data_IF_304001668936
#
_entry.id   IF_304001668936
#
_cell.length_a   1.000
_cell.length_b   1.000
_cell.length_c   1.000
_cell.angle_alpha   90.00
_cell.angle_beta   90.00
_cell.angle_gamma   90.00
#
_symmetry.space_group_name_H-M   'P 1'
#
loop_
_entity.id
_entity.type
_entity.pdbx_description
1 polymer ?
#
# COMPACT_ATOMS: atom_id res chain seq x y z
N UNK A 1 30.88 -2.26 -5.51
CA UNK A 1 30.53 -1.03 -5.87
C UNK A 1 31.19 0.27 -4.81
N UNK A 2 32.21 0.19 -4.31
CA UNK A 2 32.73 1.08 -3.13
C UNK A 2 33.36 2.92 -3.99
N UNK A 3 33.25 2.41 -5.19
CA UNK A 3 33.53 3.76 -6.23
C UNK A 3 32.74 4.63 -6.08
N UNK A 4 31.39 4.46 -6.07
CA UNK A 4 30.02 4.98 -6.51
C UNK A 4 29.50 5.89 -5.03
N UNK A 5 30.25 6.18 -3.84
CA UNK A 5 29.51 6.91 -2.87
C UNK A 5 28.94 8.34 -2.78
N UNK A 6 29.88 9.06 -3.77
CA UNK A 6 29.34 10.32 -4.24
C UNK A 6 27.98 10.20 -4.78
N UNK A 7 27.53 9.26 -5.32
CA UNK A 7 26.08 8.58 -6.42
C UNK A 7 25.01 9.30 -5.36
N UNK A 8 24.12 10.01 -6.11
CA UNK A 8 22.99 10.89 -5.78
C UNK A 8 21.76 10.67 -6.17
N UNK A 9 21.86 10.23 -7.56
CA UNK A 9 20.53 10.14 -8.42
C UNK A 9 21.35 8.62 -9.13
N UNK A 10 19.99 7.75 -9.33
CA UNK A 10 20.25 6.86 -10.20
C UNK A 10 18.69 6.61 -10.32
N UNK A 11 18.77 6.50 -11.78
CA UNK A 11 17.36 6.67 -12.65
C UNK A 11 17.55 5.60 -13.43
N UNK A 12 16.65 4.47 -12.91
CA UNK A 12 16.90 3.28 -14.22
C UNK A 12 15.16 3.03 -14.75
N UNK A 13 14.52 4.24 -14.79
CA UNK A 13 13.29 3.99 -15.54
C UNK A 13 12.92 3.46 -16.84
N UNK A 14 12.11 2.85 -17.44
CA UNK A 14 12.24 1.79 -18.49
C UNK A 14 13.40 0.68 -18.76
N UNK A 15 14.17 0.62 -17.64
CA UNK A 15 15.36 -0.83 -17.76
C UNK A 15 14.33 -1.80 -16.86
N UNK A 16 13.23 -2.68 -18.19
CA UNK A 16 12.08 -3.10 -17.97
C UNK A 16 12.93 -4.91 -17.71
N UNK A 17 13.84 -4.87 -18.63
CA UNK A 17 14.62 -6.37 -18.24
C UNK A 17 15.84 -6.66 -17.33
N UNK A 18 15.64 -5.44 -16.39
CA UNK A 18 16.53 -5.17 -15.14
C UNK A 18 15.81 -6.75 -14.20
N UNK A 19 17.01 -7.32 -13.87
CA UNK A 19 16.06 -8.98 -13.31
C UNK A 19 16.65 -8.56 -10.92
N UNK A 20 17.64 -7.76 -11.63
CA UNK A 20 18.24 -8.18 -10.08
C UNK A 20 19.15 -6.54 -10.00
N UNK A 21 19.28 -6.08 -8.45
CA UNK A 21 19.61 -4.98 -7.70
C UNK A 21 21.42 -6.16 -7.78
N UNK A 22 22.47 -5.35 -7.97
CA UNK A 22 23.77 -5.82 -7.86
C UNK A 22 24.08 -5.66 -6.18
N UNK A 23 24.71 -6.46 -5.74
CA UNK A 23 25.05 -6.85 -3.74
C UNK A 23 25.72 -4.80 -3.81
N UNK A 24 25.29 -4.73 -2.80
CA UNK A 24 25.74 -4.08 -1.24
C UNK A 24 25.34 -2.43 -2.23
N UNK A 25 24.26 -2.27 -2.43
CA UNK A 25 23.51 -1.37 -3.14
C UNK A 25 23.32 -0.35 -2.16
N UNK A 26 22.93 -0.95 -0.49
CA UNK A 26 22.85 -0.25 0.92
C UNK A 26 23.98 0.65 0.95
N UNK A 27 25.30 0.27 0.57
CA UNK A 27 26.02 0.83 0.95
C UNK A 27 26.06 2.65 0.23
N UNK A 28 25.41 2.64 -1.05
CA UNK A 28 25.32 4.03 -1.80
C UNK A 28 24.19 4.96 -0.77
N UNK A 29 24.69 5.43 0.67
CA UNK A 29 23.88 5.97 1.81
C UNK A 29 23.73 7.73 1.34
N UNK A 30 24.16 8.04 0.63
CA UNK A 30 24.35 9.16 -0.17
C UNK A 30 23.14 9.39 -1.33
N UNK A 31 22.64 8.35 -1.90
CA UNK A 31 21.63 8.37 -3.13
C UNK A 31 20.36 9.48 -2.78
N UNK A 32 19.95 9.78 -3.14
CA UNK A 32 18.76 10.87 -3.10
C UNK A 32 17.60 10.54 -3.80
N UNK A 33 17.81 9.99 -4.94
CA UNK A 33 16.84 9.67 -6.28
C UNK A 33 17.63 8.31 -6.34
N UNK A 34 16.21 7.65 -6.56
CA UNK A 34 16.62 6.10 -6.72
C UNK A 34 14.74 5.63 -7.40
N UNK A 35 14.65 5.99 -8.58
CA UNK A 35 12.92 5.34 -9.21
C UNK A 35 12.87 4.09 -9.52
N UNK A 36 13.23 3.08 -8.95
CA UNK A 36 13.33 1.62 -10.02
C UNK A 36 14.01 0.58 -8.80
N UNK A 37 13.53 -0.32 -8.20
CA UNK A 37 14.35 -1.19 -7.15
C UNK A 37 13.49 -2.43 -7.36
N UNK A 38 14.50 -3.67 -8.08
CA UNK A 38 14.17 -5.02 -8.24
C UNK A 38 14.21 -6.09 -7.31
N UNK A 39 13.58 -6.15 -6.29
CA UNK A 39 13.69 -7.73 -4.77
C UNK A 39 13.66 -9.05 -5.87
N UNK A 40 14.54 -9.69 -6.38
CA UNK A 40 14.40 -11.00 -6.49
C UNK A 40 14.17 -11.97 -5.18
N UNK A 41 13.72 -13.33 -5.36
CA UNK A 41 13.23 -14.38 -4.54
C UNK A 41 14.58 -14.74 -3.94
N UNK A 42 14.59 -14.23 -2.29
CA UNK A 42 15.50 -14.68 -1.44
C UNK A 42 15.56 -16.67 -1.61
N UNK A 43 16.57 -16.74 -1.56
CA UNK A 43 16.55 -18.73 -1.31
C UNK A 43 16.59 -19.16 0.01
N UNK A 44 16.18 -20.35 0.35
CA UNK A 44 15.95 -20.62 1.56
C UNK A 44 17.10 -20.41 1.78
N UNK A 45 17.74 -19.51 3.25
CA UNK A 45 18.58 -19.55 4.44
C UNK A 45 19.46 -17.81 3.64
N UNK A 46 18.73 -17.05 3.00
CA UNK A 46 18.81 -15.85 2.69
C UNK A 46 18.71 -14.80 3.44
N UNK A 47 18.92 -14.39 4.82
CA UNK A 47 18.49 -14.12 5.89
C UNK A 47 18.59 -12.55 5.69
N UNK A 48 18.90 -11.66 4.45
CA UNK A 48 18.99 -10.38 4.74
C UNK A 48 17.67 -10.17 4.03
N UNK A 49 17.23 -10.68 2.43
CA UNK A 49 16.52 -10.21 1.87
C UNK A 49 17.20 -9.15 0.68
N UNK A 50 17.28 -9.29 -0.70
CA UNK A 50 17.66 -8.06 -1.66
C UNK A 50 16.66 -6.70 -1.10
N UNK A 51 15.41 -6.49 -0.64
CA UNK A 51 15.06 -5.45 0.36
C UNK A 51 15.91 -4.92 1.17
N UNK A 52 16.49 -5.88 2.11
CA UNK A 52 17.21 -5.08 3.13
C UNK A 52 18.25 -4.19 2.64
N UNK A 53 18.85 -4.27 1.88
CA UNK A 53 19.85 -3.07 0.80
C UNK A 53 19.32 -1.87 0.93
N UNK A 54 17.87 -1.43 0.84
CA UNK A 54 16.80 -0.43 1.40
C UNK A 54 16.89 0.04 2.57
N UNK A 55 17.29 -0.44 3.39
CA UNK A 55 17.61 -0.11 4.96
C UNK A 55 18.33 0.88 5.62
N UNK A 56 19.32 0.96 4.86
CA UNK A 56 20.46 2.39 4.49
C UNK A 56 20.40 3.18 3.84
N UNK A 57 19.63 3.19 3.01
CA UNK A 57 19.06 4.80 2.00
C UNK A 57 18.11 5.37 2.12
N UNK A 58 18.25 6.02 3.36
CA UNK A 58 17.37 7.00 4.14
C UNK A 58 17.26 8.64 3.24
N UNK A 59 17.99 9.06 2.59
CA UNK A 59 17.86 10.08 1.95
C UNK A 59 16.87 9.93 0.44
N UNK A 60 16.38 9.00 0.45
CA UNK A 60 15.67 8.70 -1.06
C UNK A 60 14.40 10.15 -0.82
N UNK A 61 14.63 10.56 -2.09
CA UNK A 61 13.17 11.30 -2.10
C UNK A 61 12.53 11.18 -3.48
N UNK A 62 11.30 11.76 -3.32
CA UNK A 62 10.56 11.74 -4.47
C UNK A 62 9.78 10.35 -4.80
N UNK A 63 9.90 9.49 -5.53
CA UNK A 63 9.26 8.17 -6.16
C UNK A 63 10.25 7.39 -6.21
N UNK A 64 9.66 6.12 -5.05
CA UNK A 64 10.18 4.68 -5.31
C UNK A 64 9.09 3.72 -5.49
N UNK A 65 9.93 3.01 -6.71
CA UNK A 65 9.07 1.70 -7.80
C UNK A 65 9.96 0.51 -6.96
N UNK A 66 9.35 -0.06 -6.48
CA UNK A 66 9.83 -1.84 -6.18
C UNK A 66 9.08 -2.42 -6.87
N UNK A 67 10.01 -3.64 -7.55
CA UNK A 67 9.41 -4.52 -8.19
C UNK A 67 9.60 -5.88 -6.92
N UNK A 68 8.57 -6.77 -7.01
CA UNK A 68 8.66 -7.59 -6.08
C UNK A 68 8.50 -8.98 -6.96
N UNK A 69 9.69 -9.45 -7.48
CA UNK A 69 9.82 -10.96 -7.72
C UNK A 69 9.99 -12.46 -6.79
N UNK A 70 8.91 -13.16 -6.74
CA UNK A 70 8.45 -14.19 -6.20
C UNK A 70 8.13 -13.89 -4.81
N UNK A 71 8.63 -15.17 -3.79
CA UNK A 71 8.53 -14.95 -2.27
C UNK A 71 9.25 -13.88 -1.44
N UNK A 72 8.84 -13.24 -0.87
CA UNK A 72 9.96 -12.26 -0.10
C UNK A 72 9.47 -12.67 1.56
N UNK A 73 10.80 -12.68 2.48
CA UNK A 73 10.41 -12.55 3.79
C UNK A 73 9.78 -11.42 4.57
N UNK A 74 9.02 -11.63 5.29
CA UNK A 74 8.47 -10.14 6.30
C UNK A 74 9.22 -9.52 6.88
N UNK A 75 10.27 -10.03 7.54
CA UNK A 75 11.57 -9.78 7.94
C UNK A 75 12.56 -8.80 7.46
N UNK A 76 12.60 -8.85 6.15
CA UNK A 76 13.41 -8.99 5.08
C UNK A 76 12.82 -7.19 4.56
N UNK A 77 12.18 -6.63 4.80
CA UNK A 77 11.11 -5.75 4.40
C UNK A 77 11.92 -4.51 4.52
N UNK A 78 12.14 -3.66 3.55
CA UNK A 78 12.74 -2.19 3.79
C UNK A 78 11.97 -1.44 4.71
N UNK A 79 12.90 -0.67 5.38
CA UNK A 79 12.40 0.43 6.42
C UNK A 79 11.76 1.76 5.46
N UNK A 80 10.90 1.67 4.86
CA UNK A 80 10.13 2.65 4.42
C UNK A 80 9.62 3.89 5.60
N UNK A 81 9.41 3.49 6.71
CA UNK A 81 9.26 4.71 7.51
C UNK A 81 10.65 5.48 8.00
N UNK A 82 11.68 4.72 7.40
CA UNK A 82 12.82 5.93 7.71
C UNK A 82 13.01 6.84 6.56
N UNK A 83 12.18 7.04 5.85
CA UNK A 83 12.33 7.71 4.30
C UNK A 83 11.77 8.63 3.91
N UNK A 84 11.51 9.57 4.97
CA UNK A 84 10.89 10.69 5.15
C UNK A 84 10.20 11.84 3.93
N UNK A 85 11.13 11.53 3.21
CA UNK A 85 11.33 12.23 1.74
C UNK A 85 11.04 11.66 0.95
N UNK A 86 10.26 10.76 1.30
CA UNK A 86 9.70 9.87 0.08
C UNK A 86 8.18 10.55 0.04
N UNK A 87 7.64 10.85 -1.23
CA UNK A 87 6.20 11.50 -1.46
C UNK A 87 5.66 10.59 -2.68
N UNK A 88 6.18 9.75 -3.28
CA UNK A 88 5.87 8.56 -3.80
C UNK A 88 5.67 7.20 -4.04
N UNK A 89 5.33 6.13 -3.54
CA UNK A 89 5.52 4.80 -3.54
C UNK A 89 4.80 3.84 -4.38
N UNK A 90 5.50 2.99 -5.34
CA UNK A 90 4.84 2.27 -6.11
C UNK A 90 5.59 0.48 -5.70
N UNK A 91 4.38 -0.05 -6.03
CA UNK A 91 4.97 -1.56 -5.09
C UNK A 91 4.31 -2.40 -6.35
N UNK A 92 4.83 -3.27 -7.21
CA UNK A 92 4.40 -4.04 -8.44
C UNK A 92 4.80 -5.78 -7.82
N UNK A 93 3.64 -6.68 -7.36
CA UNK A 93 3.65 -7.84 -7.23
C UNK A 93 3.76 -8.40 -8.52
N UNK A 94 4.91 -9.24 -8.94
CA UNK A 94 4.70 -10.21 -10.22
C UNK A 94 4.43 -11.68 -10.06
N UNK A 95 4.63 -11.94 -8.75
CA UNK A 95 4.63 -13.32 -8.32
C UNK A 95 3.53 -13.56 -8.32
N UNK A 96 2.41 -14.81 -8.18
CA UNK A 96 1.11 -15.39 -7.64
C UNK A 96 1.15 -16.01 -6.04
N UNK A 97 2.39 -15.42 -5.71
CA UNK A 97 2.38 -16.10 -4.26
C UNK A 97 1.42 -15.68 -3.19
N UNK A 98 0.63 -15.85 -1.94
CA UNK A 98 -0.03 -15.68 -1.00
C UNK A 98 0.49 -14.68 -0.09
N UNK A 99 1.82 -14.24 0.23
CA UNK A 99 2.32 -13.77 1.19
C UNK A 99 2.84 -12.02 1.07
N UNK A 100 1.61 -11.59 0.06
CA UNK A 100 1.81 -10.32 -0.07
C UNK A 100 1.29 -9.17 0.75
N UNK A 101 0.46 -9.89 1.75
CA UNK A 101 0.46 -9.30 3.09
C UNK A 101 1.12 -8.96 4.04
N UNK A 102 2.07 -10.17 4.30
CA UNK A 102 2.91 -10.26 5.07
C UNK A 102 4.20 -9.12 4.81
N UNK A 103 4.52 -9.32 3.60
CA UNK A 103 5.79 -8.35 2.94
C UNK A 103 4.88 -6.72 2.77
N UNK A 104 3.85 -6.88 2.58
CA UNK A 104 3.20 -5.26 2.48
C UNK A 104 3.01 -4.56 3.99
N UNK A 105 2.96 -5.68 5.10
CA UNK A 105 3.35 -5.30 6.34
C UNK A 105 4.58 -4.56 6.96
N UNK A 106 5.35 -5.11 6.38
CA UNK A 106 6.84 -4.36 6.90
C UNK A 106 7.24 -3.31 6.21
N UNK A 107 6.87 -3.00 4.39
CA UNK A 107 7.05 -2.22 4.24
C UNK A 107 6.36 -0.82 4.42
N UNK A 108 5.83 -1.05 5.75
CA UNK A 108 4.62 0.19 6.31
C UNK A 108 5.53 1.70 5.27
N UNK A 109 4.51 2.30 4.19
CA UNK A 109 5.58 3.35 4.10
C UNK A 109 5.51 4.59 5.05
N UNK A 110 6.06 5.64 5.32
CA UNK A 110 6.23 6.87 6.18
C UNK A 110 4.99 8.13 5.62
N UNK A 111 4.84 8.60 7.07
CA UNK A 111 3.46 9.41 7.07
C UNK A 111 3.45 10.80 6.33
N UNK A 112 4.23 11.23 5.23
CA UNK A 112 4.74 12.08 4.53
C UNK A 112 3.86 11.97 3.10
N UNK A 113 3.72 10.08 2.84
CA UNK A 113 3.45 9.56 1.66
C UNK A 113 2.58 10.51 1.00
N UNK A 114 2.29 11.03 -0.18
CA UNK A 114 1.33 11.53 -0.79
C UNK A 114 0.57 10.82 -1.81
N UNK A 115 1.72 9.39 -2.40
CA UNK A 115 0.73 8.98 -3.73
C UNK A 115 1.53 7.42 -3.61
N UNK A 116 0.43 6.48 -2.81
CA UNK A 116 0.57 5.18 -3.32
C UNK A 116 0.01 4.45 -4.29
N UNK A 117 0.93 3.75 -4.65
CA UNK A 117 0.71 2.17 -5.51
C UNK A 117 0.76 1.00 -5.65
N UNK A 118 0.12 -0.06 -5.65
CA UNK A 118 -0.03 -1.31 -5.58
C UNK A 118 -0.29 -2.08 -6.54
N UNK A 119 0.39 -2.62 -7.46
CA UNK A 119 -0.05 -3.33 -8.28
C UNK A 119 -0.19 -4.87 -8.37
N UNK A 120 -1.24 -5.85 -8.60
CA UNK A 120 -0.76 -7.43 -8.63
C UNK A 120 -0.98 -8.20 -7.24
N UNK A 121 -1.97 -7.18 -6.50
CA UNK A 121 -2.07 -7.88 -4.70
C UNK A 121 -2.70 -8.71 -4.72
N UNK A 122 -2.54 -9.94 -4.62
CA UNK A 122 -2.94 -11.00 -4.40
C UNK A 122 -2.73 -11.55 -2.40
N UNK A 123 -3.13 -10.81 -1.93
CA UNK A 123 -3.10 -10.87 -0.29
C UNK A 123 -4.43 -11.67 0.10
N UNK A 124 -4.43 -11.92 0.99
CA UNK A 124 -6.15 -12.27 1.64
C UNK A 124 -6.82 -11.55 2.29
N UNK A 125 -6.12 -10.13 3.03
CA UNK A 125 -6.81 -8.94 3.28
C UNK A 125 -5.95 -7.82 3.09
N UNK A 126 -5.73 -6.16 2.99
CA UNK A 126 -5.10 -5.52 3.38
C UNK A 126 -3.98 -5.38 4.74
N UNK A 127 -2.89 -5.17 4.86
CA UNK A 127 -1.99 -5.25 5.79
C UNK A 127 -3.11 -4.09 6.72
N UNK A 128 -2.60 -4.51 8.09
CA UNK A 128 -3.00 -3.96 9.67
C UNK A 128 -2.90 -2.21 9.49
N UNK A 129 -1.90 -1.59 9.02
CA UNK A 129 -1.34 0.08 8.98
C UNK A 129 -2.63 0.46 7.94
N UNK A 130 -3.32 -0.95 7.12
CA UNK A 130 -4.56 0.00 5.97
C UNK A 130 -5.85 -0.30 6.60
N UNK A 131 -5.78 -1.45 7.62
CA UNK A 131 -7.46 -1.81 8.13
C UNK A 131 -7.60 -1.07 9.57
N UNK A 132 -8.86 -1.12 9.98
CA UNK A 132 -9.37 -0.76 11.04
C UNK A 132 -8.96 0.82 11.95
N UNK A 133 -9.21 1.61 10.52
CA UNK A 133 -9.69 2.97 10.62
C UNK A 133 -7.67 3.45 11.19
N UNK A 134 -6.83 2.45 10.64
CA UNK A 134 -5.40 3.13 11.07
C UNK A 134 -4.74 3.83 9.61
N UNK A 135 -5.48 3.68 8.42
CA UNK A 135 -4.85 4.40 7.42
C UNK A 135 -4.47 5.71 7.76
N UNK A 136 -6.26 6.41 7.96
CA UNK A 136 -5.98 7.97 8.36
C UNK A 136 -4.82 8.58 9.10
N UNK A 137 -4.18 7.37 10.49
CA UNK A 137 -3.34 7.54 11.47
C UNK A 137 -1.90 7.40 10.53
N UNK A 138 -1.84 6.52 9.70
CA UNK A 138 -0.42 6.00 9.42
C UNK A 138 -0.10 6.98 8.18
N UNK A 139 -1.24 7.25 7.45
CA UNK A 139 -1.00 7.82 5.99
C UNK A 139 -1.72 8.87 5.93
N UNK A 140 -1.86 10.08 6.90
CA UNK A 140 -2.59 11.35 6.58
C UNK A 140 -2.81 11.73 5.53
N UNK A 141 -1.32 12.45 4.31
CA UNK A 141 -1.15 13.36 3.80
C UNK A 141 -1.42 11.98 1.83
N UNK A 142 -2.18 11.23 2.24
CA UNK A 142 -2.24 9.97 1.00
C UNK A 142 -3.13 11.24 0.69
N UNK A 143 -2.78 12.15 -1.00
CA UNK A 143 -3.85 12.20 -2.19
C UNK A 143 -4.40 11.38 -3.00
N UNK A 144 -3.37 10.44 -3.26
CA UNK A 144 -3.59 9.71 -4.53
C UNK A 144 -3.61 7.99 -3.90
N UNK A 145 -4.33 7.48 -4.27
CA UNK A 145 -4.65 5.75 -3.83
C UNK A 145 -4.96 4.87 -5.10
N UNK A 146 -4.29 4.38 -5.89
CA UNK A 146 -4.47 2.87 -6.77
C UNK A 146 -3.89 2.21 -6.29
N UNK A 147 -5.05 0.85 -6.31
CA UNK A 147 -4.43 -0.58 -5.75
C UNK A 147 -5.35 -1.53 -6.55
N UNK A 148 -4.23 -2.25 -7.28
CA UNK A 148 -4.95 -3.50 -8.30
C UNK A 148 -4.65 -4.89 -7.91
N UNK A 149 -5.62 -5.56 -7.87
CA UNK A 149 -5.82 -7.12 -7.25
C UNK A 149 -5.05 -8.01 -8.65
N UNK A 150 -4.47 -8.62 -8.23
CA UNK A 150 -3.96 -9.65 -9.20
C UNK A 150 -4.56 -10.96 -9.36
N UNK A 151 -4.53 -12.02 -9.97
CA UNK A 151 -5.59 -13.29 -10.97
C UNK A 151 -5.72 -13.62 -9.31
N UNK A 152 -5.38 -13.83 -8.13
CA UNK A 152 -5.74 -14.42 -6.98
C UNK A 152 -5.83 -13.58 -5.70
N UNK A 153 -6.51 -12.30 -6.21
CA UNK A 153 -6.81 -11.66 -4.58
C UNK A 153 -7.84 -12.22 -4.40
N UNK A 154 -7.36 -12.62 -3.09
CA UNK A 154 -9.16 -12.77 -1.72
C UNK A 154 -9.04 -11.82 -0.73
N UNK A 155 -8.83 -10.71 -1.40
CA UNK A 155 -9.63 -9.41 -0.42
C UNK A 155 -10.67 -9.17 -0.30
N UNK A 156 -11.76 -9.51 0.57
CA UNK A 156 -13.42 -9.59 0.71
C UNK A 156 -13.44 -8.12 1.61
N UNK A 157 -13.00 -7.30 2.44
CA UNK A 157 -12.87 -6.27 2.68
C UNK A 157 -11.84 -5.30 2.47
N UNK A 158 -12.20 -3.51 1.92
CA UNK A 158 -11.58 -3.04 1.99
C UNK A 158 -11.01 -2.12 3.36
N UNK A 159 -10.48 -1.16 3.51
CA UNK A 159 -10.39 -0.21 4.55
C UNK A 159 -11.19 0.97 4.22
N UNK A 160 -11.28 1.80 5.46
CA UNK A 160 -11.85 3.14 5.31
C UNK A 160 -11.02 4.14 4.76
N UNK A 161 -11.22 4.23 3.45
CA UNK A 161 -10.40 5.61 2.48
C UNK A 161 -11.58 6.69 2.73
N UNK A 162 -12.67 6.99 3.56
CA UNK A 162 -13.32 8.12 2.81
C UNK A 162 -12.77 8.98 4.35
N UNK A 163 -11.70 8.70 5.22
CA UNK A 163 -11.57 8.97 6.84
C UNK A 163 -10.19 9.95 5.89
N UNK A 164 -9.83 9.85 5.15
CA UNK A 164 -8.44 10.63 4.24
C UNK A 164 -8.90 11.69 4.16
N UNK A 165 -8.34 13.44 4.54
CA UNK A 165 -8.37 14.32 4.58
C UNK A 165 -8.17 14.73 3.30
N UNK A 166 -7.15 14.90 2.58
CA UNK A 166 -6.54 14.96 2.07
C UNK A 166 -6.55 14.12 -0.17
N UNK A 167 -7.12 13.08 0.33
CA UNK A 167 -7.64 12.05 -0.73
C UNK A 167 -8.08 12.71 -2.34
N UNK A 168 -7.62 12.99 -3.01
CA UNK A 168 -8.52 13.42 -4.38
C UNK A 168 -8.52 12.33 -5.31
N UNK A 169 -8.08 11.27 -5.38
CA UNK A 169 -7.97 10.05 -6.41
C UNK A 169 -8.09 8.97 -5.19
N UNK A 170 -8.56 7.90 -5.81
CA UNK A 170 -9.05 6.51 -5.51
C UNK A 170 -9.32 5.79 -6.65
N UNK A 171 -8.32 5.06 -6.97
CA UNK A 171 -8.65 3.92 -8.11
C UNK A 171 -8.40 2.23 -7.69
N UNK A 172 -9.77 1.69 -7.79
CA UNK A 172 -9.38 -0.05 -7.09
C UNK A 172 -9.68 -0.66 -8.43
N UNK A 173 -9.03 -1.40 -8.62
CA UNK A 173 -9.17 -2.72 -9.14
C UNK A 173 -8.85 -4.18 -9.21
N UNK A 174 -9.82 -4.94 -10.01
CA UNK A 174 -9.57 -6.48 -9.95
C UNK A 174 -9.69 -7.26 -8.42
N UNK A 175 -10.82 -6.08 -7.55
CA UNK A 175 -10.96 -6.60 -6.52
C UNK A 175 -12.50 -7.62 -6.65
N UNK A 176 -12.16 -8.93 -6.88
CA UNK A 176 -13.18 -9.86 -7.15
C UNK A 176 -14.20 -10.10 -6.17
N UNK A 177 -13.68 -10.54 -5.11
CA UNK A 177 -14.18 -10.45 -3.73
C UNK A 177 -15.06 -9.46 -2.88
N UNK A 178 -14.90 -8.08 -3.09
CA UNK A 178 -15.33 -7.00 -2.41
C UNK A 178 -16.66 -7.12 -2.61
N UNK A 179 -17.56 -6.53 -1.73
CA UNK A 179 -19.01 -6.18 -1.66
C UNK A 179 -19.22 -4.82 -1.60
N UNK A 180 -18.36 -4.18 -0.62
CA UNK A 180 -18.68 -2.87 -0.10
C UNK A 180 -17.19 -2.13 0.16
N UNK A 181 -17.33 -0.83 0.02
CA UNK A 181 -15.73 0.44 0.10
C UNK A 181 -15.38 0.45 1.44
N UNK A 182 -16.77 0.81 1.86
CA UNK A 182 -16.30 1.68 3.59
C UNK A 182 -16.97 0.35 4.33
N UNK A 183 -16.28 -0.13 5.58
CA UNK A 183 -17.22 -0.85 6.62
C UNK A 183 -17.80 0.01 7.55
N UNK A 184 -19.42 -0.39 7.74
CA UNK A 184 -20.10 0.36 8.59
C UNK A 184 -19.68 0.54 9.85
N UNK A 185 -19.42 1.61 10.32
CA UNK A 185 -19.05 1.91 12.16
C UNK A 185 -19.92 2.02 12.36
N UNK A 186 -20.80 1.16 13.20
CA UNK A 186 -21.73 1.57 14.22
C UNK A 186 -21.52 -0.12 15.11
N UNK A 187 -20.70 0.23 16.04
CA UNK A 187 -20.20 -0.13 17.18
C UNK A 187 -19.38 0.55 18.30
N UNK A 188 -19.16 1.82 18.07
CA UNK A 188 -19.09 2.93 19.22
C UNK A 188 -20.46 3.22 20.30
N UNK A 189 -20.31 2.94 21.06
CA UNK A 189 -21.38 3.03 22.35
C UNK A 189 -22.02 4.33 22.65
N UNK A 190 -23.08 4.40 21.46
CA UNK A 190 -23.93 6.04 21.65
C UNK A 190 -24.49 6.02 22.93
N UNK A 191 -23.06 7.25 23.58
CA UNK A 191 -23.97 8.25 24.44
C UNK A 191 -24.78 9.10 24.02
N UNK A 192 -26.00 9.16 24.61
CA UNK A 192 -27.51 9.56 23.97
C UNK A 192 -27.14 11.11 24.06
N UNK A 193 -26.09 11.79 24.49
CA UNK A 193 -26.32 13.11 24.49
C UNK A 193 -25.16 14.13 23.18
N UNK A 194 -24.63 13.53 22.56
CA UNK A 194 -24.08 13.99 21.20
C UNK A 194 -24.90 13.51 20.23
N UNK A 195 -24.71 14.32 19.23
CA UNK A 195 -25.30 14.68 17.86
C UNK A 195 -24.21 13.90 17.00
N UNK A 196 -24.46 12.64 16.47
CA UNK A 196 -23.36 11.95 16.08
C UNK A 196 -23.01 12.72 14.52
N UNK A 197 -22.39 13.89 14.52
CA UNK A 197 -21.59 14.68 13.30
C UNK A 197 -20.89 13.55 12.50
N UNK A 198 -21.42 12.29 12.25
CA UNK A 198 -21.07 11.80 11.00
C UNK A 198 -19.81 13.12 10.35
N UNK A 199 -18.85 12.46 10.42
CA UNK A 199 -17.81 13.67 9.22
C UNK A 199 -18.24 13.12 8.09
N UNK A 200 -17.59 13.96 7.21
CA UNK A 200 -18.24 13.97 5.90
C UNK A 200 -17.37 13.01 4.96
N UNK A 201 -17.38 11.67 4.91
CA UNK A 201 -16.59 10.96 3.93
C UNK A 201 -16.29 11.11 3.03
N UNK A 202 -14.62 10.98 2.61
CA UNK A 202 -14.56 11.50 1.57
C UNK A 202 -14.31 13.17 1.37
N UNK A 203 -13.74 14.25 2.74
CA UNK A 203 -13.76 15.59 2.46
C UNK A 203 -13.39 16.32 0.64
N UNK A 204 -12.25 15.47 0.33
CA UNK A 204 -11.48 16.19 -0.86
C UNK A 204 -11.41 15.05 -2.15
N UNK A 205 -12.49 14.12 -2.24
CA UNK A 205 -12.32 13.49 -3.22
C UNK A 205 -12.87 13.95 -4.73
N UNK A 206 -12.26 13.62 -5.54
CA UNK A 206 -11.91 14.36 -6.79
C UNK A 206 -12.39 13.04 -8.02
N UNK A 207 -11.98 12.36 -8.02
CA UNK A 207 -11.75 11.03 -8.95
C UNK A 207 -11.95 10.26 -8.20
N UNK A 208 -12.75 8.66 -8.89
CA UNK A 208 -13.15 7.78 -7.92
C UNK A 208 -13.45 6.72 -9.34
N UNK A 209 -12.73 5.73 -9.23
CA UNK A 209 -12.27 4.85 -10.51
C UNK A 209 -12.41 3.44 -10.10
N UNK A 210 -13.32 2.72 -10.42
CA UNK A 210 -13.91 1.28 -10.02
C UNK A 210 -13.64 0.42 -11.27
N UNK A 211 -13.19 -0.80 -11.38
CA UNK A 211 -12.73 -1.27 -12.56
C UNK A 211 -12.87 -2.59 -12.01
N UNK A 212 -13.71 -3.57 -13.11
CA UNK A 212 -13.54 -5.20 -12.47
C UNK A 212 -13.51 -5.41 -11.18
N UNK A 213 -14.55 -4.97 -10.24
CA UNK A 213 -14.89 -5.36 -9.23
C UNK A 213 -16.70 -5.96 -8.75
N UNK A 214 -16.99 -7.65 -9.53
CA UNK A 214 -18.20 -7.90 -9.58
C UNK A 214 -18.91 -8.45 -8.87
N UNK A 215 -18.43 -8.51 -7.44
CA UNK A 215 -19.33 -8.38 -6.56
C UNK A 215 -20.16 -7.51 -5.69
N UNK A 216 -19.20 -5.89 -6.35
CA UNK A 216 -19.52 -4.77 -5.42
C UNK A 216 -21.24 -4.35 -5.53
N UNK A 217 -21.78 -4.21 -4.28
CA UNK A 217 -23.27 -3.73 -4.17
C UNK A 217 -23.16 -2.24 -3.69
N UNK A 218 -22.21 -1.90 -3.01
CA UNK A 218 -22.57 -0.66 -2.78
C UNK A 218 -21.10 0.33 -1.88
N UNK A 219 -21.66 1.21 -1.67
CA UNK A 219 -20.55 2.38 -0.61
C UNK A 219 -20.29 1.75 0.78
N UNK A 220 -21.63 1.64 1.65
CA UNK A 220 -21.34 1.57 2.84
C UNK A 220 -22.51 0.60 2.96
N UNK A 221 -22.57 -0.59 3.97
CA UNK A 221 -23.90 -1.52 3.88
C UNK A 221 -24.55 -1.03 4.72
N UNK A 222 -26.16 -0.53 4.65
CA UNK A 222 -27.11 0.00 5.47
C UNK A 222 -27.69 -0.73 6.38
N UNK A 223 -27.10 -0.94 7.84
CA UNK A 223 -27.33 -1.50 8.99
C UNK A 223 -28.89 -1.29 9.23
N UNK A 224 -29.61 -0.33 8.58
CA UNK A 224 -31.27 0.12 8.41
C UNK A 224 -31.75 -1.08 7.78
N UNK A 225 -31.90 -2.07 7.37
CA UNK A 225 -32.87 -2.96 6.28
C UNK A 225 -33.01 -4.14 7.04
N UNK A 226 -32.14 -4.53 8.37
CA UNK A 226 -32.29 -5.87 9.13
C UNK A 226 -33.69 -5.70 10.04
N UNK A 227 -34.83 -4.87 9.73
CA UNK A 227 -35.40 -4.43 10.33
C UNK A 227 -36.81 -4.38 10.00
N UNK A 228 -37.47 -4.87 9.91
CA UNK A 228 -39.04 -5.23 8.80
C UNK A 228 -39.39 -6.49 8.44
N UNK A 229 -39.27 -7.42 9.39
CA UNK A 229 -40.10 -8.93 9.17
C UNK A 229 -40.17 -9.27 10.61
N UNK A 230 -41.63 -8.73 11.24
CA UNK A 230 -42.43 -9.08 11.97
C UNK A 230 -43.95 -9.47 11.50
N UNK A 231 -44.29 -11.13 11.79
CA UNK A 231 -45.40 -11.24 11.10
C UNK A 231 -46.75 -11.14 12.33
#
# INVERSE_FOLDING_TARGET
MSNLINLRHLLLYGCEELRQMPIGWGNLTNLQRLDYFVAKQSGPGDLGGELAELNALNNLEGELRIVLGGRQCESSAANLQMKDKLMAFVLDFTSSEENHKDVLEGLQPHAHLRHLRICGYNGESLPSWMMKNQLHCSLPNLVSILITGGYNCKVTSLCSFGRLPHLQRLCLREFNSVEYIEEDEDNAPVNEDTVPRVAPLFPSLRELRLWKMPKLKGWQRDSRNMGSARP
#
